data_IF_385635252496
#
_entry.id   IF_385635252496
#
_cell.length_a   1.000
_cell.length_b   1.000
_cell.length_c   1.000
_cell.angle_alpha   90.00
_cell.angle_beta   90.00
_cell.angle_gamma   90.00
#
_symmetry.space_group_name_H-M   'P 1'
#
loop_
_entity.id
_entity.type
_entity.pdbx_description
1 polymer ?
#
# COMPACT_ATOMS: atom_id res chain seq x y z
N UNK A 1 -13.06 -13.69 69.99
CA UNK A 1 -13.39 -12.20 70.25
C UNK A 1 -12.88 -11.17 70.18
N UNK A 2 -13.24 -9.97 69.63
CA UNK A 2 -12.83 -9.23 70.27
C UNK A 2 -11.52 -8.04 69.17
N UNK A 3 -12.00 -7.79 68.06
CA UNK A 3 -11.43 -6.37 67.55
C UNK A 3 -10.19 -5.46 68.25
N UNK A 4 -9.21 -4.35 67.81
CA UNK A 4 -8.77 -3.53 67.76
C UNK A 4 -8.08 -2.80 66.88
N UNK A 5 -8.68 -2.10 65.92
CA UNK A 5 -8.17 -1.17 64.49
C UNK A 5 -7.27 0.14 65.22
N UNK A 6 -5.99 0.05 64.45
CA UNK A 6 -5.35 1.22 64.36
C UNK A 6 -4.67 1.82 63.22
N UNK A 7 -5.81 2.92 63.07
CA UNK A 7 -5.19 3.35 61.54
C UNK A 7 -3.78 4.03 62.07
N UNK A 8 -3.23 4.73 60.69
CA UNK A 8 -1.70 5.25 60.84
C UNK A 8 -1.56 5.66 59.22
N UNK A 9 -1.83 6.89 59.13
CA UNK A 9 -2.24 7.88 57.68
C UNK A 9 -0.51 8.29 57.69
N UNK A 10 -0.47 8.47 56.42
CA UNK A 10 0.51 9.20 56.22
C UNK A 10 2.46 9.68 56.22
N UNK A 11 2.89 8.70 54.91
CA UNK A 11 4.05 9.93 54.26
C UNK A 11 4.17 9.53 52.93
N UNK A 12 3.22 10.45 52.33
CA UNK A 12 3.78 11.15 50.77
C UNK A 12 4.54 12.24 51.07
N UNK A 13 6.21 11.93 50.30
CA UNK A 13 6.90 12.46 50.15
C UNK A 13 7.45 12.22 49.71
N UNK A 14 7.42 13.50 48.50
CA UNK A 14 7.61 13.35 46.65
C UNK A 14 8.95 12.80 46.12
N UNK A 15 9.39 11.96 45.60
CA UNK A 15 10.04 12.05 44.55
C UNK A 15 9.89 12.88 43.08
N UNK A 16 9.63 14.14 43.46
CA UNK A 16 9.81 15.40 42.30
C UNK A 16 11.23 14.78 41.63
N UNK A 17 11.10 14.85 40.52
CA UNK A 17 12.64 14.80 39.49
C UNK A 17 13.15 13.29 39.01
N UNK A 18 12.20 13.25 37.64
CA UNK A 18 12.67 12.06 36.43
C UNK A 18 12.06 11.71 35.82
N UNK A 19 11.59 12.72 35.19
CA UNK A 19 10.88 12.90 33.39
C UNK A 19 12.13 11.94 32.99
N UNK A 20 12.47 10.48 32.90
CA UNK A 20 13.43 10.16 32.13
C UNK A 20 12.99 10.43 30.67
N UNK A 21 13.83 11.13 30.24
CA UNK A 21 13.73 11.30 28.54
C UNK A 21 14.48 10.31 28.47
N UNK A 22 13.86 9.05 27.72
CA UNK A 22 14.19 7.86 27.71
C UNK A 22 15.62 8.21 26.10
N UNK A 23 16.39 7.81 25.73
CA UNK A 23 17.42 8.22 24.81
C UNK A 23 16.41 8.65 23.42
N UNK A 24 16.86 10.27 23.11
CA UNK A 24 16.38 11.22 22.33
C UNK A 24 16.46 9.75 20.78
N UNK A 25 15.18 10.33 19.99
CA UNK A 25 15.69 9.30 18.66
C UNK A 25 17.33 9.75 17.83
N UNK A 26 17.37 8.94 17.81
CA UNK A 26 18.83 8.89 16.79
C UNK A 26 18.93 9.05 15.43
N UNK A 27 17.49 9.32 14.38
CA UNK A 27 17.25 9.60 13.91
C UNK A 27 17.27 11.01 13.68
N UNK A 28 17.69 11.69 12.84
CA UNK A 28 17.69 13.41 13.04
C UNK A 28 16.39 13.31 12.80
N UNK A 29 15.19 14.36 13.47
CA UNK A 29 14.04 14.80 13.23
C UNK A 29 12.88 13.60 13.51
N UNK A 30 13.61 12.07 14.07
CA UNK A 30 12.15 11.48 14.08
C UNK A 30 11.30 11.11 14.50
N UNK A 31 10.56 12.26 15.02
CA UNK A 31 9.60 12.46 15.38
C UNK A 31 8.69 12.94 14.28
N UNK A 32 8.90 14.23 13.47
CA UNK A 32 8.24 14.63 12.53
C UNK A 32 8.18 13.73 11.51
N UNK A 33 9.94 12.90 11.27
CA UNK A 33 9.94 11.55 10.24
C UNK A 33 8.31 11.20 10.36
N UNK A 34 8.47 10.26 11.71
CA UNK A 34 7.11 9.04 12.31
C UNK A 34 5.91 9.60 11.87
N UNK A 35 5.62 11.09 12.17
CA UNK A 35 3.91 11.73 12.04
C UNK A 35 3.78 11.86 10.10
N UNK A 36 4.84 11.90 9.42
CA UNK A 36 4.78 11.90 8.21
C UNK A 36 4.52 10.39 7.60
N UNK A 37 5.21 9.29 7.97
CA UNK A 37 5.08 7.61 7.76
C UNK A 37 3.80 7.65 8.15
N UNK A 38 3.37 7.59 8.86
CA UNK A 38 2.11 7.50 10.01
C UNK A 38 0.78 7.72 8.93
N UNK A 39 1.17 9.25 8.62
CA UNK A 39 0.28 9.46 7.57
C UNK A 39 0.37 8.83 5.92
N UNK A 40 1.20 8.27 5.55
CA UNK A 40 1.77 8.07 4.43
C UNK A 40 1.26 6.23 4.82
N UNK A 41 1.40 5.76 5.45
CA UNK A 41 0.56 4.30 5.77
C UNK A 41 -1.16 4.78 6.46
N UNK A 42 -1.58 5.86 6.79
CA UNK A 42 -3.14 5.67 6.93
C UNK A 42 -3.56 5.98 5.86
N UNK A 43 -3.29 6.43 4.76
CA UNK A 43 -3.35 6.81 3.34
C UNK A 43 -3.39 5.94 2.21
N UNK A 44 -2.42 4.67 2.31
CA UNK A 44 -1.92 3.91 1.71
C UNK A 44 -2.52 2.41 1.96
N UNK A 45 -2.60 2.39 3.43
CA UNK A 45 -3.33 1.10 4.32
C UNK A 45 -5.20 1.58 4.36
N UNK A 46 -5.53 2.34 3.91
CA UNK A 46 -7.45 2.71 3.81
C UNK A 46 -7.83 1.36 3.82
N UNK A 47 -8.94 1.48 3.87
CA UNK A 47 -10.01 -0.18 3.94
C UNK A 47 -9.96 -0.43 2.21
N UNK A 48 -9.98 0.55 1.43
CA UNK A 48 -10.57 1.06 0.10
C UNK A 48 -9.49 0.11 -0.69
N UNK A 49 -8.41 0.39 -0.56
CA UNK A 49 -7.37 0.43 -1.10
C UNK A 49 -6.91 -1.25 -0.61
N UNK A 50 -7.07 -1.36 0.68
CA UNK A 50 -6.92 -2.78 1.19
C UNK A 50 -7.83 -3.85 0.28
N UNK A 51 -8.94 -3.01 0.38
CA UNK A 51 -9.91 -4.25 -0.27
C UNK A 51 -10.00 -4.24 -2.08
N UNK A 52 -9.61 -3.34 -2.45
CA UNK A 52 -8.88 -3.50 -4.07
C UNK A 52 -7.75 -4.61 -4.16
N UNK A 53 -6.66 -4.17 -3.25
CA UNK A 53 -5.82 -5.45 -3.42
C UNK A 53 -6.24 -7.07 -2.69
N UNK A 54 -7.04 -7.12 -2.05
CA UNK A 54 -7.48 -8.39 -2.06
C UNK A 54 -8.55 -8.81 -3.32
N UNK A 55 -9.56 -8.13 -3.83
CA UNK A 55 -10.58 -8.62 -4.67
C UNK A 55 -9.35 -8.71 -6.08
N UNK A 56 -7.92 -8.33 -6.15
CA UNK A 56 -7.47 -8.40 -7.97
C UNK A 56 -7.48 -9.75 -8.32
N UNK A 57 -7.31 -10.41 -7.80
CA UNK A 57 -7.10 -11.71 -8.04
C UNK A 57 -8.47 -12.33 -8.13
N UNK A 58 -9.81 -12.48 -7.31
CA UNK A 58 -10.75 -12.45 -7.90
C UNK A 58 -11.56 -11.49 -9.48
N UNK A 59 -10.73 -10.28 -9.78
CA UNK A 59 -10.98 -9.59 -11.10
C UNK A 59 -10.40 -10.62 -12.09
N UNK A 60 -9.24 -10.84 -11.99
CA UNK A 60 -8.50 -11.76 -12.63
C UNK A 60 -9.53 -12.96 -12.72
N UNK A 61 -9.81 -13.56 -12.24
CA UNK A 61 -10.72 -15.02 -12.27
C UNK A 61 -12.35 -14.95 -13.02
N UNK A 62 -12.96 -13.33 -12.73
CA UNK A 62 -14.03 -13.82 -13.24
C UNK A 62 -13.30 -12.72 -14.67
N UNK A 63 -12.67 -12.57 -14.97
CA UNK A 63 -11.89 -12.55 -16.72
C UNK A 63 -12.01 -10.91 -16.66
N UNK A 64 -11.70 -10.00 -15.44
CA UNK A 64 -11.99 -8.70 -15.80
C UNK A 64 -10.29 -8.40 -15.67
N UNK A 65 -10.58 -8.01 -17.10
CA UNK A 65 -8.56 -7.42 -17.39
C UNK A 65 -9.02 -6.30 -19.05
N UNK A 66 -8.00 -5.94 -19.14
CA UNK A 66 -7.74 -4.51 -19.48
C UNK A 66 -8.13 -4.70 -21.36
N UNK A 67 -8.11 -6.07 -21.56
CA UNK A 67 -7.76 -6.20 -22.69
C UNK A 67 -9.41 -7.08 -23.05
N UNK A 68 -10.39 -7.44 -22.00
CA UNK A 68 -11.90 -8.04 -21.97
C UNK A 68 -12.80 -7.31 -21.71
N UNK A 69 -12.56 -6.02 -21.19
CA UNK A 69 -13.52 -5.18 -20.37
C UNK A 69 -14.49 -4.64 -22.17
N UNK A 70 -15.40 -5.02 -22.07
CA UNK A 70 -16.22 -4.60 -23.40
C UNK A 70 -17.74 -4.11 -22.79
N UNK A 71 -18.66 -4.17 -23.76
CA UNK A 71 -20.00 -3.44 -24.08
C UNK A 71 -20.75 -4.59 -22.78
N UNK A 72 -20.38 -5.75 -22.80
CA UNK A 72 -21.08 -6.60 -22.03
C UNK A 72 -20.93 -6.67 -20.57
N UNK A 73 -19.99 -6.18 -20.19
CA UNK A 73 -19.31 -5.75 -18.87
C UNK A 73 -19.62 -4.40 -18.51
N UNK A 74 -19.45 -2.73 -19.29
CA UNK A 74 -19.19 -1.71 -18.95
C UNK A 74 -20.61 -1.24 -18.71
N UNK A 75 -21.17 -0.44 -17.62
CA UNK A 75 -22.42 -0.26 -16.74
C UNK A 75 -22.84 -1.60 -15.94
N UNK A 76 -21.95 -2.15 -15.70
CA UNK A 76 -22.58 -3.32 -14.59
C UNK A 76 -21.66 -3.32 -13.25
N UNK A 77 -21.93 -3.91 -12.19
CA UNK A 77 -21.53 -3.61 -11.02
C UNK A 77 -21.02 -5.16 -10.30
N UNK A 78 -19.99 -5.46 -9.51
CA UNK A 78 -19.39 -6.25 -9.27
C UNK A 78 -19.27 -6.26 -7.75
N UNK A 79 -20.21 -7.26 -7.37
CA UNK A 79 -20.06 -7.40 -6.16
C UNK A 79 -19.35 -8.78 -5.44
N UNK A 80 -18.72 -8.78 -4.13
CA UNK A 80 -18.55 -10.20 -3.53
C UNK A 80 -19.62 -11.06 -3.15
N UNK A 81 -19.48 -12.29 -3.94
CA UNK A 81 -20.07 -13.25 -3.42
C UNK A 81 -19.33 -14.10 -1.91
N UNK A 82 -19.76 -14.10 -0.98
CA UNK A 82 -19.31 -14.78 0.49
C UNK A 82 -19.27 -16.25 0.16
N UNK A 83 -20.28 -16.94 -0.27
CA UNK A 83 -20.64 -18.22 -0.04
C UNK A 83 -19.82 -18.88 -1.54
N UNK A 84 -19.47 -18.01 -2.33
CA UNK A 84 -18.53 -19.06 -3.86
C UNK A 84 -16.98 -18.21 -3.44
N UNK A 85 -17.17 -17.12 -2.52
CA UNK A 85 -15.61 -16.41 -2.75
C UNK A 85 -14.86 -15.95 -3.67
N UNK A 86 -16.18 -15.56 -4.52
CA UNK A 86 -15.36 -14.75 -6.24
C UNK A 86 -16.27 -13.53 -5.85
N UNK A 87 -16.08 -12.52 -7.16
CA UNK A 87 -16.91 -11.56 -7.51
C UNK A 87 -17.61 -12.31 -8.75
N UNK A 88 -18.95 -11.05 -8.74
CA UNK A 88 -20.35 -12.03 -9.29
C UNK A 88 -20.75 -10.55 -10.38
N UNK A 89 -21.12 -10.40 -11.36
CA UNK A 89 -21.66 -9.04 -11.88
C UNK A 89 -23.35 -8.79 -11.54
N UNK A 90 -23.81 -8.55 -10.59
CA UNK A 90 -25.04 -7.54 -10.65
C UNK A 90 -25.68 -6.66 -11.47
N UNK A 91 -26.87 -6.78 -10.94
CA UNK A 91 -27.97 -5.54 -11.73
C UNK A 91 -28.39 -4.42 -10.38
N UNK A 92 -27.04 -4.20 -9.24
CA UNK A 92 -26.99 -3.09 -8.53
C UNK A 92 -26.68 -2.03 -9.68
N UNK A 93 -27.71 -1.04 -9.07
CA UNK A 93 -27.49 0.17 -9.87
C UNK A 93 -26.26 1.26 -9.48
N UNK A 94 -25.54 1.97 -10.11
CA UNK A 94 -24.65 3.21 -10.23
C UNK A 94 -23.64 3.13 -11.14
N UNK A 95 -23.06 2.03 -11.47
CA UNK A 95 -22.22 1.90 -12.35
C UNK A 95 -22.51 2.90 -13.94
N UNK A 96 -21.28 3.65 -13.90
CA UNK A 96 -21.29 4.32 -15.13
C UNK A 96 -21.27 3.63 -16.65
N UNK A 97 -21.96 4.18 -17.58
CA UNK A 97 -21.97 3.25 -18.94
C UNK A 97 -20.84 2.61 -19.08
N UNK A 98 -19.65 3.44 -19.10
CA UNK A 98 -18.28 3.58 -19.59
C UNK A 98 -17.21 2.76 -18.52
N UNK A 99 -17.45 2.49 -17.65
CA UNK A 99 -17.37 2.00 -16.53
C UNK A 99 -17.75 0.67 -15.86
N UNK A 100 -16.87 -0.67 -15.14
CA UNK A 100 -17.52 -1.45 -14.43
C UNK A 100 -17.58 -0.74 -12.93
N UNK A 101 -18.14 -0.89 -12.44
CA UNK A 101 -18.30 -0.76 -10.66
C UNK A 101 -17.63 -2.02 -9.77
N UNK A 102 -16.73 -1.85 -8.81
CA UNK A 102 -16.44 -2.95 -8.56
C UNK A 102 -17.03 -2.35 -6.89
N UNK A 103 -17.82 -2.85 -6.20
CA UNK A 103 -17.64 -2.81 -4.83
C UNK A 103 -16.26 -3.67 -3.71
N UNK A 104 -16.63 -2.80 -2.87
CA UNK A 104 -15.35 -2.65 -2.01
C UNK A 104 -15.57 -3.32 -0.43
N UNK A 105 -14.88 -3.79 0.29
CA UNK A 105 -15.13 -4.36 1.63
C UNK A 105 -14.46 -4.36 2.14
N UNK A 106 -14.81 -4.47 3.82
CA UNK A 106 -14.17 -4.40 4.69
C UNK A 106 -13.21 -6.14 4.81
N UNK A 107 -12.17 -6.22 5.06
CA UNK A 107 -11.24 -7.30 4.90
C UNK A 107 -10.94 -7.70 6.40
N UNK A 108 -11.05 -9.07 6.77
CA UNK A 108 -10.83 -9.94 7.84
C UNK A 108 -9.26 -9.75 8.08
N UNK A 109 -8.79 -10.42 9.49
CA UNK A 109 -7.39 -10.48 9.38
C UNK A 109 -6.35 -11.44 8.52
N UNK A 110 -7.40 -12.56 7.85
CA UNK A 110 -6.46 -12.65 6.87
C UNK A 110 -6.43 -12.16 5.83
N UNK A 111 -7.18 -11.23 5.29
CA UNK A 111 -7.28 -10.46 4.18
C UNK A 111 -8.29 -10.19 3.35
N UNK A 112 -9.49 -11.33 3.47
CA UNK A 112 -10.48 -11.67 2.63
C UNK A 112 -11.45 -10.89 2.97
N UNK A 113 -13.00 -10.34 2.52
CA UNK A 113 -13.91 -9.59 2.97
C UNK A 113 -14.76 -10.23 3.86
N UNK A 114 -14.57 -9.73 4.85
CA UNK A 114 -15.87 -10.37 6.22
C UNK A 114 -17.52 -10.89 5.73
N UNK A 115 -18.01 -11.59 6.96
CA UNK A 115 -19.01 -12.03 6.81
C UNK A 115 -19.59 -11.99 8.03
N UNK A 116 -20.88 -10.82 8.02
CA UNK A 116 -22.03 -10.74 7.06
C UNK A 116 -20.80 -8.98 6.27
N UNK A 117 -20.78 -9.25 4.83
CA UNK A 117 -20.10 -8.24 4.08
C UNK A 117 -20.23 -6.88 4.40
N UNK A 118 -19.53 -6.05 5.04
CA UNK A 118 -19.30 -4.39 5.21
C UNK A 118 -18.65 -3.88 4.27
N UNK A 119 -19.82 -2.96 3.62
CA UNK A 119 -19.02 -1.91 2.07
C UNK A 119 -18.39 -0.76 2.44
N UNK A 120 -17.01 -0.86 2.41
CA UNK A 120 -15.97 0.39 2.77
C UNK A 120 -16.20 1.44 1.21
N UNK A 121 -16.16 0.98 0.38
CA UNK A 121 -16.58 2.14 -0.96
C UNK A 121 -16.81 1.35 -2.07
N UNK A 122 -16.14 1.66 -3.92
CA UNK A 122 -16.28 1.42 -4.46
C UNK A 122 -14.93 1.66 -5.45
N UNK A 123 -14.55 0.92 -6.42
CA UNK A 123 -13.94 1.63 -7.44
C UNK A 123 -14.21 1.57 -8.92
N UNK A 124 -14.37 2.69 -9.32
CA UNK A 124 -14.92 2.33 -11.07
C UNK A 124 -13.29 2.22 -12.42
N UNK A 125 -13.24 1.14 -12.93
CA UNK A 125 -12.56 0.44 -14.12
C UNK A 125 -13.10 1.17 -14.83
N UNK A 126 -11.84 2.34 -15.20
CA UNK A 126 -12.61 2.52 -16.82
C UNK A 126 -11.31 2.47 -17.87
N UNK A 127 -12.16 1.81 -18.91
CA UNK A 127 -11.57 1.66 -19.94
C UNK A 127 -11.18 2.93 -20.71
N UNK A 128 -10.44 3.75 -20.69
CA UNK A 128 -9.96 4.71 -21.57
C UNK A 128 -9.33 4.75 -23.17
N UNK A 129 -9.71 3.66 -23.63
CA UNK A 129 -9.66 3.46 -24.93
C UNK A 129 -10.47 3.95 -25.98
N UNK A 130 -10.22 5.74 -25.89
CA UNK A 130 -10.51 6.61 -26.62
C UNK A 130 -9.28 6.86 -27.19
N UNK A 131 -9.35 7.13 -28.68
CA UNK A 131 -7.96 7.71 -29.61
C UNK A 131 -7.31 8.80 -28.92
N UNK A 132 -6.52 8.68 -27.77
CA UNK A 132 -5.97 10.63 -27.56
C UNK A 132 -4.74 10.47 -28.00
N UNK A 133 -4.80 10.75 -29.19
CA UNK A 133 -3.68 11.75 -30.27
C UNK A 133 -2.20 10.41 -29.98
N UNK A 134 -2.29 9.70 -29.41
CA UNK A 134 -0.44 9.44 -29.24
C UNK A 134 -0.01 8.59 -30.41
N UNK A 135 -0.75 7.68 -30.40
CA UNK A 135 -0.21 6.58 -31.43
C UNK A 135 -1.93 5.31 -31.77
N UNK A 136 -2.18 4.65 -32.37
CA UNK A 136 -3.61 3.44 -32.64
C UNK A 136 -3.29 2.51 -31.37
N UNK A 137 -2.14 2.26 -31.14
CA UNK A 137 -1.99 1.08 -30.04
C UNK A 137 -2.02 1.54 -28.55
N UNK A 138 -2.40 2.81 -28.27
CA UNK A 138 -2.16 3.22 -26.55
C UNK A 138 -3.38 2.66 -26.02
N UNK A 139 -3.60 1.53 -25.14
CA UNK A 139 -4.64 1.29 -24.28
C UNK A 139 -4.31 2.06 -23.18
N UNK A 140 -5.58 2.08 -22.64
CA UNK A 140 -5.60 2.77 -21.14
C UNK A 140 -6.50 2.48 -20.49
N UNK A 141 -6.26 2.51 -18.94
CA UNK A 141 -7.02 1.94 -17.52
C UNK A 141 -7.14 3.02 -17.03
N UNK A 142 -8.63 3.75 -16.42
CA UNK A 142 -7.82 4.18 -15.13
C UNK A 142 -9.07 3.40 -14.01
N UNK A 143 -8.08 3.45 -12.96
CA UNK A 143 -8.82 2.48 -11.70
C UNK A 143 -9.15 4.57 -10.78
N UNK A 144 -10.69 4.61 -10.36
CA UNK A 144 -11.00 5.78 -9.36
C UNK A 144 -11.72 5.26 -8.00
N UNK A 145 -10.98 5.18 -6.90
CA UNK A 145 -11.78 5.08 -5.95
C UNK A 145 -12.20 6.13 -4.88
N UNK A 146 -13.17 5.38 -4.79
CA UNK A 146 -13.82 6.27 -3.54
C UNK A 146 -14.32 5.76 -2.39
N UNK A 147 -14.38 6.08 -1.14
CA UNK A 147 -15.56 5.78 -0.08
C UNK A 147 -17.17 6.05 0.12
N UNK A 148 -17.34 5.11 0.60
CA UNK A 148 -18.78 4.85 1.00
C UNK A 148 -19.27 6.25 1.89
N UNK A 149 -18.53 7.41 2.58
CA UNK A 149 -19.29 7.71 3.53
C UNK A 149 -19.33 9.53 2.90
N UNK A 150 -18.80 9.47 1.82
CA UNK A 150 -18.78 11.16 0.98
C UNK A 150 -18.60 10.63 -0.07
N UNK A 151 -19.95 10.28 -1.34
CA UNK A 151 -20.44 10.30 -2.36
C UNK A 151 -19.83 11.64 -3.59
N UNK A 152 -19.19 12.81 -2.41
CA UNK A 152 -19.00 13.52 -3.86
C UNK A 152 -17.13 14.15 -3.35
N UNK A 153 -16.94 14.46 -4.66
CA UNK A 153 -15.75 15.21 -4.95
C UNK A 153 -14.05 14.54 -4.34
N UNK A 154 -14.14 13.60 -3.38
CA UNK A 154 -12.96 13.14 -3.20
C UNK A 154 -12.47 11.09 -3.43
N UNK A 155 -12.00 11.07 -4.61
CA UNK A 155 -11.47 10.52 -4.62
C UNK A 155 -10.39 9.91 -3.49
N UNK A 156 -10.57 8.50 -3.10
CA UNK A 156 -9.42 7.96 -2.24
C UNK A 156 -8.05 7.65 -2.78
N UNK A 157 -8.15 7.23 -3.83
CA UNK A 157 -7.19 7.01 -4.65
C UNK A 157 -7.41 6.78 -6.47
N UNK A 158 -7.10 7.69 -7.61
CA UNK A 158 -6.33 7.31 -8.58
C UNK A 158 -5.51 6.80 -9.11
N UNK A 159 -5.83 6.01 -9.82
CA UNK A 159 -4.25 5.11 -10.43
C UNK A 159 -4.78 4.67 -12.27
N UNK A 160 -4.24 4.76 -12.83
CA UNK A 160 -3.56 4.74 -14.53
C UNK A 160 -2.74 4.43 -14.74
N UNK A 161 -3.26 3.91 -15.92
CA UNK A 161 -2.04 2.75 -16.58
C UNK A 161 -2.03 2.64 -18.19
N UNK A 162 -1.10 2.73 -18.62
CA UNK A 162 -1.05 3.00 -20.50
C UNK A 162 -0.44 1.77 -20.61
N UNK A 163 -0.66 1.27 -22.16
CA UNK A 163 -0.18 0.84 -22.76
C UNK A 163 1.43 1.37 -23.33
N UNK A 164 2.83 0.61 -23.28
CA UNK A 164 3.20 1.13 -24.16
C UNK A 164 3.76 0.52 -25.14
N UNK A 165 3.51 1.04 -26.76
CA UNK A 165 3.49 -0.31 -27.96
C UNK A 165 5.00 -0.64 -27.62
N UNK A 166 4.88 -1.83 -27.72
CA UNK A 166 5.39 -3.50 -27.46
C UNK A 166 7.16 -2.57 -28.71
N UNK A 167 8.07 -1.90 -28.08
CA UNK A 167 9.10 -2.23 -28.79
C UNK A 167 9.79 -3.88 -28.51
N UNK A 168 10.05 -4.29 -30.08
CA UNK A 168 9.90 -5.47 -30.13
C UNK A 168 11.14 -6.58 -29.59
N UNK A 169 11.83 -5.90 -28.29
CA UNK A 169 12.56 -6.55 -27.57
C UNK A 169 11.61 -6.70 -26.49
N UNK A 170 11.31 -7.64 -26.15
CA UNK A 170 10.70 -8.44 -24.78
C UNK A 170 10.84 -7.61 -23.22
N UNK A 171 10.53 -6.56 -23.25
CA UNK A 171 11.17 -5.55 -22.19
C UNK A 171 10.52 -4.31 -21.35
N UNK A 172 9.24 -3.92 -22.11
CA UNK A 172 8.54 -3.00 -21.99
C UNK A 172 6.78 -3.19 -22.05
N UNK A 173 5.89 -3.30 -21.31
CA UNK A 173 4.53 -3.33 -21.73
C UNK A 173 3.18 -2.51 -21.61
N UNK A 174 3.74 -1.60 -20.54
CA UNK A 174 2.92 -0.44 -19.77
C UNK A 174 3.83 0.59 -18.60
N UNK A 175 3.18 1.51 -18.56
CA UNK A 175 3.52 2.06 -17.20
C UNK A 175 2.39 3.07 -16.73
N UNK A 176 1.80 2.92 -15.26
CA UNK A 176 0.91 3.36 -14.94
C UNK A 176 1.49 4.84 -13.71
N UNK A 177 1.11 5.90 -13.85
CA UNK A 177 1.03 6.44 -12.93
C UNK A 177 -0.14 6.46 -11.54
N UNK A 178 0.07 6.35 -10.21
CA UNK A 178 -1.06 6.24 -9.12
C UNK A 178 -1.00 7.50 -8.18
N UNK A 179 -2.17 8.04 -8.00
CA UNK A 179 -2.05 8.75 -7.25
C UNK A 179 -3.23 8.41 -5.82
N UNK A 180 -2.58 8.64 -4.21
CA UNK A 180 -3.66 8.53 -3.39
C UNK A 180 -4.07 9.98 -3.63
N UNK A 181 -5.30 10.07 -3.09
CA UNK A 181 -6.29 10.98 -3.33
C UNK A 181 -5.99 12.14 -1.96
N UNK A 182 -6.59 13.28 -1.90
CA UNK A 182 -6.09 14.02 -0.50
C UNK A 182 -5.98 13.47 0.38
N UNK A 183 -4.44 12.77 1.09
CA UNK A 183 -4.11 12.73 2.70
C UNK A 183 -3.59 13.97 2.51
N UNK A 184 -4.17 14.65 3.62
CA UNK A 184 -3.84 16.14 4.08
C UNK A 184 -2.45 15.10 5.25
N UNK A 185 -1.50 15.06 4.89
CA UNK A 185 0.17 16.02 5.73
C UNK A 185 0.15 17.48 4.52
N UNK A 186 -0.90 18.01 5.06
CA UNK A 186 -1.54 19.50 4.82
C UNK A 186 -2.19 19.18 3.61
N UNK A 187 -1.97 19.77 1.87
CA UNK A 187 -2.42 19.97 1.17
C UNK A 187 -2.00 19.38 -0.28
N UNK A 188 -1.50 17.83 -0.16
CA UNK A 188 -0.60 17.29 -0.95
C UNK A 188 -1.20 15.95 -1.37
N UNK A 189 -0.55 15.46 -2.67
CA UNK A 189 -0.66 14.33 -3.96
C UNK A 189 0.52 13.47 -3.59
N UNK A 190 0.63 12.10 -3.62
CA UNK A 190 1.93 11.33 -3.42
C UNK A 190 1.47 10.90 -5.25
N UNK A 191 2.74 11.08 -6.29
CA UNK A 191 2.62 10.76 -7.06
C UNK A 191 3.26 9.81 -7.58
N UNK A 192 2.85 8.27 -8.33
CA UNK A 192 3.78 7.20 -8.14
C UNK A 192 3.91 7.19 -9.33
N UNK A 193 5.22 6.95 -10.32
CA UNK A 193 5.37 6.62 -11.71
C UNK A 193 5.98 5.36 -11.27
N UNK A 194 5.47 4.15 -12.96
CA UNK A 194 6.08 3.11 -12.34
C UNK A 194 6.21 2.53 -14.36
N UNK A 195 6.92 2.62 -14.65
CA UNK A 195 7.43 2.23 -15.71
C UNK A 195 7.83 0.50 -15.39
N UNK A 196 6.89 -0.24 -16.44
CA UNK A 196 7.42 -1.85 -15.99
C UNK A 196 7.55 -2.99 -17.19
N UNK A 197 8.75 -3.47 -17.00
CA UNK A 197 9.44 -3.97 -17.36
C UNK A 197 8.75 -6.08 -16.87
N UNK A 198 7.53 -6.99 -17.56
CA UNK A 198 7.41 -8.10 -17.44
C UNK A 198 8.46 -8.78 -18.22
N UNK A 199 9.21 -9.56 -18.13
CA UNK A 199 9.92 -10.93 -18.67
C UNK A 199 8.66 -12.12 -19.07
N UNK A 200 9.05 -12.62 -20.13
CA UNK A 200 8.19 -13.62 -19.86
C UNK A 200 9.27 -14.60 -18.39
N UNK A 201 8.53 -15.52 -17.40
CA UNK A 201 8.70 -15.87 -16.71
C UNK A 201 9.91 -15.41 -15.34
N UNK A 202 9.90 -14.06 -15.13
CA UNK A 202 10.29 -13.20 -13.94
C UNK A 202 9.47 -12.10 -13.26
N UNK A 203 9.76 -12.09 -12.00
CA UNK A 203 9.40 -11.28 -10.69
C UNK A 203 9.21 -10.33 -10.96
N UNK A 204 9.84 -9.38 -12.16
CA UNK A 204 9.85 -8.18 -12.48
C UNK A 204 10.50 -7.12 -11.85
N UNK A 205 11.56 -6.13 -12.49
CA UNK A 205 11.68 -4.96 -11.26
C UNK A 205 11.23 -3.93 -11.86
N UNK A 206 10.43 -3.15 -10.70
CA UNK A 206 9.57 -2.00 -11.11
C UNK A 206 10.44 -0.87 -10.70
N UNK A 207 11.08 -0.24 -10.95
CA UNK A 207 11.55 1.30 -10.51
C UNK A 207 10.18 2.31 -10.56
N UNK A 208 10.59 3.03 -9.64
CA UNK A 208 9.45 4.11 -9.32
C UNK A 208 10.01 5.14 -8.58
N UNK A 209 9.32 6.98 -8.19
CA UNK A 209 9.95 7.40 -7.86
C UNK A 209 8.50 8.06 -7.18
N UNK A 210 8.49 8.41 -5.92
CA UNK A 210 7.43 9.22 -5.36
C UNK A 210 8.20 10.17 -4.60
N UNK A 211 7.36 11.61 -4.77
CA UNK A 211 7.82 13.04 -3.83
C UNK A 211 6.49 13.98 -3.29
N UNK A 212 6.90 13.97 -1.75
CA UNK A 212 6.05 15.15 -1.22
C UNK A 212 6.76 16.37 -0.72
N UNK A 213 5.73 16.95 0.09
CA UNK A 213 5.98 17.86 1.11
C UNK A 213 7.15 17.21 1.88
N UNK A 214 8.51 17.49 1.84
CA UNK A 214 9.72 16.72 2.63
C UNK A 214 10.58 15.89 2.50
N UNK A 215 10.27 15.05 1.63
CA UNK A 215 10.42 13.92 1.05
C UNK A 215 10.62 13.26 -0.49
N UNK A 216 11.43 12.46 -0.56
CA UNK A 216 11.57 11.51 -2.15
C UNK A 216 11.73 10.35 -1.29
N UNK A 217 11.34 9.76 -2.26
CA UNK A 217 10.91 8.21 -1.98
C UNK A 217 11.14 7.53 -3.48
N UNK A 218 12.00 6.81 -3.36
CA UNK A 218 12.53 6.17 -5.00
C UNK A 218 12.51 4.66 -4.43
N UNK A 219 11.83 3.92 -4.91
CA UNK A 219 11.42 2.19 -4.42
C UNK A 219 12.02 1.67 -5.89
N UNK A 220 11.70 -0.04 -5.82
CA UNK A 220 12.48 -0.87 -6.77
C UNK A 220 11.78 -2.09 -6.40
N UNK A 221 10.46 -2.42 -6.31
CA UNK A 221 10.00 -3.56 -6.18
C UNK A 221 9.80 -4.94 -7.15
N UNK A 222 9.81 -5.57 -6.71
CA UNK A 222 9.40 -6.96 -7.32
C UNK A 222 8.13 -7.35 -6.61
N UNK A 223 6.90 -7.74 -7.59
CA UNK A 223 5.64 -8.07 -7.23
C UNK A 223 5.54 -9.66 -7.11
N UNK A 224 5.44 -10.04 -6.33
CA UNK A 224 4.67 -11.28 -6.56
C UNK A 224 3.88 -11.70 -7.48
N UNK A 225 4.51 -12.80 -8.64
CA UNK A 225 4.06 -13.51 -9.71
C UNK A 225 2.64 -14.38 -9.38
N UNK A 226 1.71 -14.76 -9.86
CA UNK A 226 1.19 -15.93 -10.33
C UNK A 226 1.69 -17.15 -9.59
N UNK A 227 3.11 -17.47 -10.19
CA UNK A 227 3.98 -18.61 -9.73
C UNK A 227 4.93 -17.85 -8.61
N UNK A 228 4.83 -16.54 -8.52
CA UNK A 228 6.15 -16.62 -7.26
C UNK A 228 5.06 -15.68 -5.82
N UNK A 229 5.35 -15.95 -4.82
CA UNK A 229 4.29 -15.36 -3.76
C UNK A 229 5.20 -14.09 -2.87
N UNK A 230 6.96 -13.60 -3.45
CA UNK A 230 7.62 -12.97 -3.25
C UNK A 230 7.91 -11.55 -3.46
N UNK A 231 8.24 -10.82 -2.98
CA UNK A 231 8.31 -9.29 -3.56
C UNK A 231 9.47 -8.41 -2.83
N UNK A 232 10.45 -8.54 -3.72
CA UNK A 232 11.76 -7.51 -3.43
C UNK A 232 11.55 -6.05 -3.27
N UNK A 233 11.66 -5.41 -2.17
CA UNK A 233 11.76 -3.93 -2.39
C UNK A 233 12.78 -3.06 -1.68
N UNK A 234 13.23 -2.41 -3.01
CA UNK A 234 14.78 -1.69 -1.96
C UNK A 234 14.48 0.15 -2.27
N UNK A 235 14.09 0.21 -1.30
CA UNK A 235 13.19 1.68 -0.62
C UNK A 235 14.73 2.94 -0.58
N UNK A 236 14.73 3.88 -1.04
CA UNK A 236 15.41 5.34 -0.81
C UNK A 236 14.96 6.26 -0.40
N UNK A 237 14.98 6.75 1.02
CA UNK A 237 14.19 8.08 1.95
C UNK A 237 14.81 8.94 1.76
N UNK A 238 14.66 10.00 1.23
CA UNK A 238 15.57 11.31 1.79
C UNK A 238 14.70 12.86 2.61
N UNK A 239 15.17 12.88 3.77
CA UNK A 239 14.62 14.05 4.61
C UNK A 239 15.46 14.97 5.73
N UNK A 240 15.07 16.33 5.15
CA UNK A 240 15.99 17.24 5.84
C UNK A 240 17.37 16.77 4.91
N UNK A 241 18.57 16.92 5.64
CA UNK A 241 20.06 16.50 5.37
C UNK A 241 20.22 14.97 5.69
N UNK A 242 19.51 14.10 6.15
CA UNK A 242 19.67 12.76 6.07
C UNK A 242 19.02 11.89 5.02
N UNK A 243 20.60 10.97 4.50
CA UNK A 243 19.46 9.87 3.32
C UNK A 243 19.63 9.11 4.26
N UNK A 244 18.48 8.33 4.11
CA UNK A 244 17.74 7.05 4.71
C UNK A 244 17.23 6.37 3.84
N UNK A 245 18.58 5.43 3.70
CA UNK A 245 18.03 4.07 2.64
C UNK A 245 17.53 2.64 3.45
N UNK A 246 16.38 2.18 3.09
CA UNK A 246 15.59 1.09 3.66
C UNK A 246 15.96 -0.12 3.04
N UNK A 247 16.47 -0.88 2.53
CA UNK A 247 16.61 -1.63 1.71
C UNK A 247 15.44 -3.08 2.22
N UNK A 248 14.25 -3.60 1.81
CA UNK A 248 14.52 -4.91 1.93
C UNK A 248 14.78 -6.39 1.39
N UNK A 249 15.16 -7.16 1.96
CA UNK A 249 14.99 -8.92 0.98
C UNK A 249 13.82 -9.49 0.51
N UNK A 250 12.96 -10.34 -0.38
CA UNK A 250 12.10 -11.05 -0.50
C UNK A 250 11.21 -10.89 0.80
N UNK A 251 9.81 -10.35 0.34
CA UNK A 251 8.56 -9.61 1.41
C UNK A 251 7.56 -10.70 1.05
N UNK A 252 6.82 -11.45 1.90
CA UNK A 252 5.70 -12.29 1.28
C UNK A 252 4.40 -11.81 1.89
N UNK A 253 3.50 -12.30 1.08
CA UNK A 253 2.26 -12.08 1.01
C UNK A 253 1.70 -12.90 2.22
N UNK A 254 1.12 -12.02 3.90
CA UNK A 254 0.80 -12.79 4.65
C UNK A 254 -0.13 -12.20 5.47
N UNK A 255 -1.86 -12.69 5.25
CA UNK A 255 -2.69 -11.86 6.10
C UNK A 255 -3.07 -10.15 5.59
N UNK A 256 -3.06 -10.31 4.16
CA UNK A 256 -3.55 -8.47 3.40
C UNK A 256 -2.25 -7.80 3.66
N UNK A 257 -1.03 -7.90 4.22
CA UNK A 257 0.08 -7.45 4.39
C UNK A 257 1.26 -7.77 3.75
N UNK A 258 2.72 -6.99 3.60
CA UNK A 258 4.08 -8.41 3.23
C UNK A 258 4.66 -7.89 4.64
N UNK A 259 5.57 -9.51 4.33
CA UNK A 259 6.18 -9.68 5.36
C UNK A 259 7.95 -9.76 5.61
N UNK A 260 8.76 -9.58 5.80
CA UNK A 260 9.98 -9.76 5.64
C UNK A 260 10.72 -8.51 6.15
N UNK A 261 12.57 -9.54 6.34
CA UNK A 261 13.32 -8.53 6.50
C UNK A 261 13.94 -7.22 5.60
N UNK A 262 13.98 -5.92 6.67
CA UNK A 262 14.75 -4.44 5.99
C UNK A 262 15.63 -4.32 6.71
N UNK A 263 16.69 -4.10 5.64
CA UNK A 263 18.00 -2.83 6.37
C UNK A 263 17.90 -1.88 6.15
N UNK A 264 18.47 -1.25 7.15
CA UNK A 264 18.51 0.71 6.95
C UNK A 264 19.63 0.88 7.35
N UNK A 265 20.01 1.98 6.25
CA UNK A 265 20.94 2.54 6.48
C UNK A 265 20.88 4.20 6.60
N UNK A 266 21.47 4.79 7.38
CA UNK A 266 21.64 6.12 7.50
C UNK A 266 23.14 6.73 6.89
N UNK A 267 22.63 7.97 6.28
CA UNK A 267 23.82 8.24 5.56
C UNK A 267 25.15 7.37 4.93
N UNK A 268 24.60 6.14 4.38
CA UNK A 268 25.39 5.38 3.85
C UNK A 268 25.81 4.48 5.36
N UNK A 269 25.58 4.21 6.38
CA UNK A 269 26.36 3.70 7.96
C UNK A 269 24.90 2.49 8.30
N UNK A 270 24.94 1.20 8.18
CA UNK A 270 23.95 0.49 9.03
C UNK A 270 23.97 0.42 10.01
N UNK A 271 22.27 1.18 9.94
CA UNK A 271 21.88 1.54 11.28
C UNK A 271 20.76 0.43 12.17
N UNK A 272 19.71 -0.21 11.34
CA UNK A 272 19.24 -1.30 11.73
C UNK A 272 18.71 -2.47 10.56
N UNK A 273 18.73 -3.66 11.33
CA UNK A 273 17.68 -4.60 10.75
C UNK A 273 16.26 -4.62 11.29
N UNK A 274 15.38 -4.87 10.41
CA UNK A 274 13.71 -4.59 11.06
C UNK A 274 13.32 -5.91 10.36
N UNK A 275 12.68 -6.90 11.41
CA UNK A 275 12.26 -8.20 10.65
C UNK A 275 10.03 -7.75 11.16
N UNK A 276 9.46 -7.90 9.94
CA UNK A 276 8.13 -7.79 10.42
C UNK A 276 7.61 -8.92 10.01
N UNK A 277 6.46 -9.57 11.12
CA UNK A 277 6.59 -10.86 10.74
C UNK A 277 4.50 -10.48 11.28
N UNK A 278 4.01 -11.81 11.35
CA UNK A 278 2.49 -11.77 11.42
C UNK A 278 1.75 -11.29 13.14
N UNK A 279 3.18 -11.06 13.94
CA UNK A 279 2.41 -10.60 14.96
C UNK A 279 2.99 -9.28 15.40
N UNK A 280 3.73 -8.95 14.73
CA UNK A 280 4.34 -7.92 14.97
C UNK A 280 5.44 -7.24 14.32
N UNK A 281 6.40 -6.54 14.52
CA UNK A 281 7.78 -5.76 13.95
C UNK A 281 8.62 -5.86 15.25
N UNK A 282 10.29 -5.85 14.84
CA UNK A 282 10.95 -6.16 15.87
C UNK A 282 12.11 -4.72 14.52
N UNK A 283 12.93 -4.83 15.31
CA UNK A 283 14.51 -4.11 14.97
C UNK A 283 15.48 -4.14 15.85
N UNK A 284 16.62 -4.42 15.47
CA UNK A 284 17.62 -4.39 16.12
C UNK A 284 18.87 -3.74 15.18
N UNK A 285 19.86 -2.98 16.05
CA UNK A 285 21.00 -2.20 15.54
C UNK A 285 22.35 -3.67 15.12
N UNK A 286 23.57 -3.22 14.18
CA UNK A 286 24.67 -3.60 14.28
C UNK A 286 24.90 -3.96 15.73
N UNK A 287 24.85 -5.14 16.14
CA UNK A 287 25.43 -5.76 16.92
C UNK A 287 24.66 -6.65 17.73
N UNK A 288 23.08 -6.28 17.30
CA UNK A 288 22.06 -7.16 18.63
C UNK A 288 21.44 -6.53 19.10
N UNK A 289 21.55 -5.45 19.77
CA UNK A 289 20.61 -4.43 20.24
C UNK A 289 19.30 -3.76 19.72
N UNK A 290 18.08 -4.16 20.59
CA UNK A 290 17.07 -3.96 20.23
C UNK A 290 16.94 -2.29 20.09
N UNK A 291 16.14 -1.66 19.57
CA UNK A 291 14.59 -0.57 19.03
C UNK A 291 13.60 -0.40 19.26
N UNK A 292 13.09 0.77 20.23
CA UNK A 292 12.41 0.78 20.57
C UNK A 292 12.12 2.25 20.45
N UNK A 293 10.67 2.78 21.13
CA UNK A 293 9.98 4.30 20.63
C UNK A 293 10.08 4.88 19.77
N UNK A 294 10.45 6.56 19.52
CA UNK A 294 10.10 6.98 18.32
C UNK A 294 11.33 5.98 17.38
N UNK A 295 12.37 5.89 17.02
CA UNK A 295 13.12 4.79 16.34
C UNK A 295 12.16 3.99 15.40
N UNK A 296 11.81 2.78 16.46
CA UNK A 296 11.22 2.01 16.02
C UNK A 296 9.74 2.20 15.30
N UNK A 297 9.14 3.42 15.79
CA UNK A 297 7.73 4.02 14.80
C UNK A 297 8.36 4.10 13.30
N UNK A 298 9.53 4.96 13.13
CA UNK A 298 9.88 5.75 11.94
C UNK A 298 10.81 4.01 11.64
N UNK A 299 11.04 3.08 11.87
CA UNK A 299 11.78 1.58 11.21
C UNK A 299 10.33 1.12 10.78
N UNK A 300 9.21 1.18 11.37
CA UNK A 300 7.99 0.28 11.19
C UNK A 300 6.94 1.14 9.94
N UNK A 301 7.41 2.94 9.87
CA UNK A 301 6.37 3.27 8.37
C UNK A 301 7.69 3.31 7.69
N UNK A 302 8.66 2.71 7.44
CA UNK A 302 9.80 2.62 6.34
C UNK A 302 9.85 1.47 6.23
N UNK A 303 8.96 0.42 6.40
CA UNK A 303 8.91 -0.89 6.38
C UNK A 303 7.72 -0.58 5.09
N UNK A 304 6.26 -0.47 6.10
CA UNK A 304 4.87 -0.48 5.96
C UNK A 304 4.36 0.31 4.62
N UNK A 305 5.03 1.83 4.74
CA UNK A 305 4.49 2.42 3.63
C UNK A 305 4.76 1.71 2.00
N UNK A 306 6.10 1.10 1.57
CA UNK A 306 6.13 0.35 0.61
C UNK A 306 5.55 -0.86 0.66
N UNK A 307 5.30 -1.47 1.63
CA UNK A 307 4.46 -2.85 1.50
C UNK A 307 3.05 -2.65 1.10
N UNK A 308 2.76 -1.48 1.48
CA UNK A 308 1.01 -1.19 1.02
C UNK A 308 1.06 -0.33 -0.37
N UNK A 309 2.18 0.23 -0.83
CA UNK A 309 2.16 0.52 -2.63
C UNK A 309 2.17 -0.73 -3.22
N UNK A 310 3.24 -1.54 -2.93
CA UNK A 310 3.45 -2.95 -3.74
C UNK A 310 1.89 -4.06 -3.69
N UNK A 311 1.38 -3.87 -2.42
CA UNK A 311 0.27 -4.84 -2.57
C UNK A 311 -1.01 -4.38 -2.48
N UNK A 312 -1.10 -3.17 -2.40
CA UNK A 312 -2.70 -2.16 -2.45
C UNK A 312 -2.90 -1.59 -4.10
N UNK A 313 -1.95 -0.99 -4.57
CA UNK A 313 -1.67 -0.16 -5.55
C UNK A 313 -1.08 -0.71 -6.65
N UNK A 314 0.05 -1.62 -6.92
CA UNK A 314 0.74 -2.19 -7.72
C UNK A 314 0.29 -3.48 -7.94
N UNK A 315 -0.37 -4.19 -7.10
CA UNK A 315 -0.67 -5.78 -7.44
C UNK A 315 -2.03 -5.59 -8.41
N UNK A 316 -3.16 -4.49 -8.05
CA UNK A 316 -4.57 -4.76 -8.37
C UNK A 316 -3.85 -4.58 -10.12
N UNK A 317 -3.13 -3.55 -10.49
CA UNK A 317 -2.81 -2.85 -11.33
C UNK A 317 -2.27 -3.82 -12.84
N UNK A 318 -1.41 -4.71 -11.71
CA UNK A 318 -0.53 -5.93 -12.76
C UNK A 318 -1.54 -7.13 -12.99
N UNK A 319 -2.80 -7.00 -11.79
CA UNK A 319 -3.83 -8.19 -12.43
C UNK A 319 -4.46 -8.07 -13.53
N UNK A 320 -5.13 -6.43 -13.10
CA UNK A 320 -5.50 -6.18 -14.28
C UNK A 320 -5.53 -5.79 -15.48
N UNK A 321 -4.15 -5.52 -15.50
CA UNK A 321 -3.11 -4.86 -16.88
C UNK A 321 -2.66 -5.63 -17.44
N UNK A 322 -2.45 -6.86 -17.09
CA UNK A 322 -1.20 -7.66 -17.46
C UNK A 322 -1.38 -7.90 -19.08
N UNK A 323 -0.15 -7.72 -19.47
CA UNK A 323 -0.19 -7.48 -21.21
C UNK A 323 0.16 -8.67 -21.44
N UNK A 324 0.50 -10.18 -21.26
CA UNK A 324 0.51 -11.43 -21.30
C UNK A 324 1.43 -11.52 -22.31
N UNK A 325 2.76 -11.35 -22.55
CA UNK A 325 4.16 -11.98 -23.45
C UNK A 325 4.35 -13.51 -22.68
#
# INVERSE_FOLDING_TARGET
MVRRLLATAAFFAGLSCGENSGPGSLIAHGSSLAAQLDTLDAALGSPQLKSLGSLALPLLSVGVTFSTMDSTMLGRTLEWDPIWRRLDFTTRAGAPSNAIRLMLYKNDATGVPVVPKEEVGYAYLVPMNLHTGGKPDSVSLRIAVFNNATPTAGSVAEIMAWRRPSDVSCGQCASFSASAGPVSIGNRTIYLDVPFQIPVDGDGQYSATSSGGGFNFNHTATLPGPSSTAATANLGFRFGSDSIVATSGPLHPNSGRLIGPLNVTINGAPFATVTRAANGTTATRPGGQGIGGTDLRVLEGLFAVPADIAYYIEWPMFVVFYCGC
#
